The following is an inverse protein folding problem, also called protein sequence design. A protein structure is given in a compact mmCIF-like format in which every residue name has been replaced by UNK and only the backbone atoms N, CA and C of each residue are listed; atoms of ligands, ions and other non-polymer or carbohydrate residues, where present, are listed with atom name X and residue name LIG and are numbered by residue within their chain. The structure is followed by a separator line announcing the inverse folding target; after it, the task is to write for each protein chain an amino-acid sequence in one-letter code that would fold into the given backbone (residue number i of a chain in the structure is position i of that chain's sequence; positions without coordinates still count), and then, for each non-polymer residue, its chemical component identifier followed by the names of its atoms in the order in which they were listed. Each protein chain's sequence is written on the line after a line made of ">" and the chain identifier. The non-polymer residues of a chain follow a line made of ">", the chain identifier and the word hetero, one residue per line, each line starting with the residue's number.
data_IF_838650950238
#
_entry.id   IF_838650950238
#
_cell.length_a   1.000
_cell.length_b   1.000
_cell.length_c   1.000
_cell.angle_alpha   90.00
_cell.angle_beta   90.00
_cell.angle_gamma   90.00
#
_symmetry.space_group_name_H-M   'P 1'
#
loop_
_entity.id
_entity.type
_entity.pdbx_description
1 polymer ?
#
# COMPACT_ATOMS: atom_id res chain seq x y z
N UNK A 1 -4.75 -18.34 19.09
CA UNK A 1 -3.25 -18.32 19.26
C UNK A 1 -2.70 -16.65 20.04
N UNK A 2 -2.34 -16.41 20.52
CA UNK A 2 -1.72 -14.72 20.77
C UNK A 2 -0.45 -14.35 20.93
N UNK A 3 0.07 -13.78 20.62
CA UNK A 3 1.44 -13.28 20.38
C UNK A 3 1.60 -12.18 21.61
N UNK A 4 2.83 -13.03 22.45
CA UNK A 4 3.36 -11.42 23.40
C UNK A 4 3.67 -10.24 22.69
N UNK A 5 3.31 -9.01 23.36
CA UNK A 5 3.72 -7.62 22.83
C UNK A 5 4.90 -7.46 22.54
N UNK A 6 5.73 -8.32 23.34
CA UNK A 6 7.43 -8.47 23.07
C UNK A 6 7.69 -8.82 21.55
N UNK A 7 7.13 -9.67 21.17
CA UNK A 7 7.39 -10.65 19.91
C UNK A 7 7.25 -9.41 18.92
N UNK A 8 5.75 -8.91 18.91
CA UNK A 8 4.94 -7.73 17.87
C UNK A 8 5.79 -7.07 17.80
N UNK A 9 6.80 -6.48 18.99
CA UNK A 9 7.51 -5.35 18.70
C UNK A 9 8.57 -5.69 18.08
N UNK A 10 8.78 -6.43 18.52
CA UNK A 10 10.58 -7.01 17.99
C UNK A 10 10.54 -7.51 16.48
N UNK A 11 8.88 -8.18 16.05
CA UNK A 11 9.19 -8.28 14.47
C UNK A 11 9.12 -6.82 13.62
N UNK A 12 8.61 -5.28 14.16
CA UNK A 12 8.16 -4.63 13.68
C UNK A 12 9.66 -3.67 13.76
N UNK A 13 10.12 -4.17 14.85
CA UNK A 13 11.60 -3.76 14.68
C UNK A 13 12.34 -3.91 14.15
N UNK A 14 12.42 -5.47 13.93
CA UNK A 14 12.86 -6.03 12.88
C UNK A 14 13.02 -6.09 11.29
N UNK A 15 11.73 -5.62 11.17
CA UNK A 15 11.23 -5.30 9.67
C UNK A 15 11.76 -3.70 9.86
N UNK A 16 11.46 -2.60 10.18
CA UNK A 16 12.03 -1.59 10.12
C UNK A 16 13.69 -1.25 10.06
N UNK A 17 14.16 -2.08 10.79
CA UNK A 17 15.74 -2.26 10.57
C UNK A 17 16.52 -2.88 9.29
N UNK A 18 15.25 -3.87 9.12
CA UNK A 18 15.73 -4.53 7.33
C UNK A 18 15.57 -3.11 6.39
N UNK A 19 14.14 -2.97 6.35
CA UNK A 19 14.50 -1.90 5.25
C UNK A 19 15.36 -0.51 5.03
N UNK A 20 15.74 -0.20 6.89
CA UNK A 20 16.88 0.66 7.20
C UNK A 20 18.23 0.20 6.55
N UNK A 21 18.39 -1.25 6.42
CA UNK A 21 19.62 -1.84 5.79
C UNK A 21 19.87 -1.68 4.25
N UNK A 22 18.63 -1.95 3.82
CA UNK A 22 18.52 -1.83 2.48
C UNK A 22 18.60 -0.90 2.06
N UNK A 23 17.90 0.41 2.39
CA UNK A 23 18.15 1.40 2.38
C UNK A 23 19.81 2.57 2.39
N UNK A 24 20.43 1.45 3.18
CA UNK A 24 21.43 2.30 3.71
C UNK A 24 22.69 1.46 2.67
N UNK A 25 22.43 0.26 2.54
CA UNK A 25 23.57 -0.58 1.23
C UNK A 25 23.01 -0.02 0.53
N UNK A 26 21.86 0.72 -0.58
CA UNK A 26 21.27 0.92 -1.74
C UNK A 26 22.13 2.15 -1.33
N UNK A 27 22.23 3.41 -0.85
CA UNK A 27 22.97 4.78 -0.83
C UNK A 27 24.27 4.64 -0.53
N UNK A 28 25.39 3.92 -0.07
CA UNK A 28 26.35 3.18 0.41
C UNK A 28 27.06 3.23 -1.04
N UNK A 29 26.26 2.65 -1.75
CA UNK A 29 26.46 2.33 -2.82
C UNK A 29 27.30 0.18 -2.97
N UNK A 30 26.97 -0.09 -2.10
CA UNK A 30 27.44 -1.68 -1.88
C UNK A 30 26.66 -2.78 -2.59
N UNK A 31 25.43 -2.61 -2.91
CA UNK A 31 24.43 -3.50 -3.77
C UNK A 31 24.69 -2.90 -5.12
N UNK A 32 24.99 -3.46 -6.28
CA UNK A 32 25.08 -4.01 -7.75
C UNK A 32 24.51 -2.90 -7.96
N UNK A 33 25.14 -1.80 -9.07
CA UNK A 33 24.17 -0.44 -9.61
C UNK A 33 23.24 -1.16 -10.63
N UNK A 34 23.85 -2.31 -11.46
CA UNK A 34 22.55 -3.08 -12.14
C UNK A 34 21.15 -3.29 -11.78
N UNK A 35 21.26 -3.84 -10.46
CA UNK A 35 20.24 -4.38 -9.51
C UNK A 35 19.70 -2.59 -9.44
N UNK A 36 19.85 -1.92 -9.03
CA UNK A 36 19.52 -0.70 -8.43
C UNK A 36 18.81 0.14 -9.88
N UNK A 37 19.42 0.51 -10.99
CA UNK A 37 19.51 0.88 -11.85
C UNK A 37 17.95 -0.23 -12.44
N UNK A 38 17.97 -1.94 -12.39
CA UNK A 38 16.77 -2.07 -13.21
C UNK A 38 15.60 -1.21 -13.29
N UNK A 39 14.63 -1.31 -14.26
CA UNK A 39 13.45 -1.07 -14.13
C UNK A 39 12.43 -1.52 -13.21
N UNK A 40 12.77 -3.03 -12.86
CA UNK A 40 11.28 -3.11 -12.10
C UNK A 40 11.82 -3.05 -10.62
N UNK A 41 12.84 -2.14 -9.97
CA UNK A 41 12.92 -1.53 -9.13
C UNK A 41 12.19 -0.53 -8.98
N UNK A 42 12.36 0.24 -9.66
CA UNK A 42 11.02 1.56 -9.67
C UNK A 42 10.26 1.32 -10.19
N UNK A 43 9.44 0.05 -11.27
CA UNK A 43 8.24 -0.13 -11.15
C UNK A 43 7.48 -0.70 -9.64
N UNK A 44 8.43 -1.55 -8.98
CA UNK A 44 8.12 -1.85 -7.48
C UNK A 44 7.91 -0.29 -6.60
N UNK A 45 8.80 0.38 -6.83
CA UNK A 45 8.85 1.46 -5.53
C UNK A 45 7.65 2.46 -5.99
N UNK A 46 7.06 2.20 -7.04
CA UNK A 46 5.30 2.62 -7.35
C UNK A 46 4.24 1.74 -6.56
N UNK A 47 4.62 0.56 -5.57
CA UNK A 47 3.38 -0.34 -5.30
C UNK A 47 3.65 0.21 -4.12
N UNK A 48 4.26 1.73 -3.90
CA UNK A 48 3.40 2.48 -2.26
C UNK A 48 1.62 2.78 -2.70
N UNK A 49 1.35 2.94 -3.73
CA UNK A 49 0.14 2.96 -4.11
C UNK A 49 -0.87 1.65 -3.43
N UNK A 50 -0.42 0.97 -2.97
CA UNK A 50 -1.18 -0.76 -2.41
C UNK A 50 -0.63 -0.07 -1.37
N UNK A 51 -1.17 0.46 -0.07
CA UNK A 51 -1.07 0.92 1.13
C UNK A 51 -2.57 -0.16 1.83
N UNK A 52 -2.68 0.50 3.10
CA UNK A 52 -3.38 -0.27 3.84
C UNK A 52 -5.08 -0.68 3.12
N UNK A 53 -5.50 0.39 2.58
CA UNK A 53 -6.79 0.20 1.82
C UNK A 53 -6.23 -1.06 0.60
N UNK A 54 -5.23 -1.71 0.34
CA UNK A 54 -5.06 -2.66 -0.98
C UNK A 54 -4.68 -4.11 -0.04
N UNK A 55 -4.36 -3.90 1.39
CA UNK A 55 -3.99 -5.04 1.90
C UNK A 55 -4.96 -5.16 3.16
N UNK A 56 -5.54 -4.43 3.54
CA UNK A 56 -6.74 -4.89 4.77
C UNK A 56 -8.14 -4.43 4.13
N UNK A 57 -8.72 -2.97 4.09
CA UNK A 57 -9.81 -2.59 3.36
C UNK A 57 -10.74 -3.20 2.38
N UNK A 58 -9.90 -3.40 1.31
CA UNK A 58 -10.25 -4.18 -0.06
C UNK A 58 -11.02 -5.59 0.28
N UNK A 59 -10.55 -6.30 1.00
CA UNK A 59 -11.04 -7.70 1.53
C UNK A 59 -12.80 -7.58 2.41
N UNK A 60 -13.30 -6.48 2.66
CA UNK A 60 -14.81 -6.05 3.04
C UNK A 60 -14.62 -5.28 1.52
N UNK A 61 -14.63 -4.88 1.32
CA UNK A 61 -14.73 -3.95 -0.31
C UNK A 61 -15.08 -5.23 -1.29
N UNK A 62 -14.61 -6.16 -1.31
CA UNK A 62 -14.52 -7.21 -2.09
C UNK A 62 -16.04 -7.63 -1.81
N UNK A 63 -16.09 -8.21 -0.27
CA UNK A 63 -17.27 -9.14 0.09
C UNK A 63 -18.48 -8.24 -0.03
N UNK A 64 -18.38 -6.26 0.11
CA UNK A 64 -20.06 -5.79 0.07
C UNK A 64 -20.19 -5.40 -1.59
N UNK A 65 -19.16 -5.10 -2.57
CA UNK A 65 -19.00 -4.73 -3.45
C UNK A 65 -18.54 -5.73 -4.30
N UNK A 66 -18.57 -7.25 -4.45
CA UNK A 66 -18.30 -7.90 -5.42
C UNK A 66 -16.92 -7.66 -6.48
N UNK A 67 -17.11 -7.65 -7.96
CA UNK A 67 -15.89 -7.53 -9.17
C UNK A 67 -15.78 -6.08 -8.18
N UNK A 68 -16.72 -5.21 -8.01
CA UNK A 68 -16.24 -3.65 -7.83
C UNK A 68 -14.83 -3.20 -7.20
N UNK A 69 -14.56 -3.95 -6.01
CA UNK A 69 -13.17 -3.73 -5.40
C UNK A 69 -12.12 -3.67 -6.74
N UNK A 70 -12.23 -4.04 -7.63
CA UNK A 70 -11.35 -4.66 -8.82
C UNK A 70 -11.04 -2.85 -9.86
N UNK A 71 -11.72 -2.15 -9.30
CA UNK A 71 -11.69 -0.73 -9.93
C UNK A 71 -10.90 -0.11 -8.87
N UNK A 72 -10.15 -0.55 -7.91
CA UNK A 72 -9.38 0.45 -7.32
C UNK A 72 -8.13 -0.06 -7.81
N UNK A 73 -7.89 -0.95 -8.60
CA UNK A 73 -6.94 -1.39 -9.14
C UNK A 73 -6.47 -1.16 -10.50
N UNK A 74 -7.89 -1.06 -11.03
CA UNK A 74 -8.04 -0.99 -12.67
C UNK A 74 -8.21 0.29 -13.25
N UNK A 75 -8.58 1.53 -11.98
CA UNK A 75 -8.20 2.85 -11.81
C UNK A 75 -6.75 3.45 -12.56
N UNK A 76 -5.83 3.12 -11.47
CA UNK A 76 -4.68 3.22 -11.44
C UNK A 76 -3.68 2.69 -12.77
N UNK A 77 -4.47 1.14 -13.47
CA UNK A 77 -3.62 0.61 -13.89
C UNK A 77 -3.92 1.28 -15.54
N UNK A 78 -5.14 1.61 -15.61
CA UNK A 78 -5.59 2.87 -16.85
C UNK A 78 -5.03 3.97 -17.02
N UNK A 79 -4.23 4.60 -16.03
CA UNK A 79 -3.67 5.83 -16.01
C UNK A 79 -2.25 5.53 -16.48
N UNK A 80 -1.49 3.84 -15.95
CA UNK A 80 -0.16 3.89 -16.43
C UNK A 80 -0.65 3.24 -17.69
N UNK A 81 -1.56 2.47 -18.08
CA UNK A 81 -1.34 2.37 -19.59
C UNK A 81 -0.87 3.27 -20.46
N UNK A 82 -1.68 4.31 -20.32
CA UNK A 82 -1.63 5.58 -21.06
C UNK A 82 -0.77 6.98 -20.60
N UNK A 83 0.16 6.29 -19.91
CA UNK A 83 1.52 6.78 -19.28
C UNK A 83 2.35 7.49 -20.58
N UNK A 84 2.54 6.73 -21.51
CA UNK A 84 2.96 7.50 -22.98
C UNK A 84 2.46 8.55 -22.74
N UNK A 85 0.80 9.03 -23.20
CA UNK A 85 -0.11 9.99 -23.51
C UNK A 85 0.00 11.27 -22.55
N UNK A 86 -0.19 11.02 -21.21
CA UNK A 86 -0.16 11.49 -20.04
C UNK A 86 0.84 11.85 -19.00
N UNK A 87 1.06 10.89 -18.68
CA UNK A 87 2.13 10.95 -17.65
C UNK A 87 3.52 11.66 -17.97
N UNK A 88 4.14 10.72 -19.13
CA UNK A 88 5.54 11.27 -19.74
C UNK A 88 5.56 12.72 -20.43
N UNK A 89 4.78 13.61 -20.70
CA UNK A 89 4.64 14.69 -21.13
C UNK A 89 4.98 15.86 -19.80
N UNK A 90 3.87 15.25 -18.55
CA UNK A 90 4.11 15.84 -17.24
C UNK A 90 5.84 15.41 -16.98
N UNK A 91 5.96 14.10 -16.96
CA UNK A 91 7.72 13.93 -16.46
C UNK A 91 8.53 14.55 -17.22
N UNK A 92 8.77 15.39 -18.33
CA UNK A 92 9.29 16.08 -19.51
C UNK A 92 9.12 17.51 -18.82
N UNK A 93 8.11 17.85 -18.32
CA UNK A 93 7.41 19.38 -17.77
C UNK A 93 8.62 19.46 -16.42
N UNK A 94 7.90 18.55 -15.49
CA UNK A 94 8.63 18.60 -14.36
C UNK A 94 10.36 18.50 -14.40
N UNK A 95 10.85 18.08 -15.40
CA UNK A 95 12.67 17.68 -15.49
C UNK A 95 13.28 18.84 -15.91
N UNK A 96 12.15 19.70 -17.06
CA UNK A 96 12.79 20.91 -17.56
C UNK A 96 12.68 21.73 -16.58
N UNK A 97 11.98 22.18 -15.86
CA UNK A 97 11.75 22.96 -14.44
C UNK A 97 11.74 22.95 -13.46
N UNK A 98 12.65 21.40 -12.87
CA UNK A 98 12.57 21.25 -11.68
C UNK A 98 11.72 20.95 -10.81
N UNK A 99 10.42 20.61 -11.12
CA UNK A 99 9.10 20.82 -10.81
C UNK A 99 8.80 19.94 -9.34
N UNK A 100 8.73 19.68 -7.96
CA UNK A 100 9.50 18.48 -7.04
C UNK A 100 7.61 18.10 -6.80
N UNK A 101 6.91 18.89 -6.69
CA UNK A 101 5.00 18.82 -5.77
C UNK A 101 4.33 19.13 -6.79
N UNK A 102 3.10 18.09 -6.87
CA UNK A 102 1.91 18.68 -7.78
C UNK A 102 2.24 20.30 -7.28
N UNK A 103 1.95 20.81 -6.47
CA UNK A 103 1.65 22.31 -5.71
C UNK A 103 2.47 23.14 -6.80
N UNK A 104 3.92 22.96 -6.99
CA UNK A 104 4.79 23.49 -7.89
C UNK A 104 4.30 23.28 -9.38
N UNK A 105 3.88 22.21 -9.48
CA UNK A 105 3.35 22.33 -10.95
C UNK A 105 2.47 23.04 -11.50
N UNK A 106 1.34 22.91 -10.52
CA UNK A 106 -0.45 24.21 -10.87
C UNK A 106 0.33 25.13 -10.37
N UNK A 107 1.41 25.49 -9.38
CA UNK A 107 2.03 27.20 -9.28
C UNK A 107 2.78 27.30 -10.73
N UNK A 108 3.40 26.61 -11.38
CA UNK A 108 3.71 26.78 -12.69
C UNK A 108 2.77 27.03 -14.04
N UNK A 109 2.34 26.42 -14.09
CA UNK A 109 0.58 26.65 -14.77
C UNK A 109 0.14 27.05 -14.62
N UNK A 110 -0.77 27.68 -13.83
CA UNK A 110 -1.29 28.71 -13.10
C UNK A 110 -0.61 30.54 -12.85
N UNK A 111 0.59 30.54 -13.08
CA UNK A 111 1.72 31.59 -12.62
C UNK A 111 1.02 32.34 -11.57
N UNK A 112 0.74 31.76 -10.41
CA UNK A 112 -0.14 32.68 -9.24
C UNK A 112 0.35 31.27 -7.99
N UNK A 113 1.40 32.28 -7.03
CA UNK A 113 2.10 31.36 -5.99
C UNK A 113 0.88 31.38 -4.75
N UNK A 114 -0.26 31.92 -4.57
CA UNK A 114 -1.47 31.67 -4.14
C UNK A 114 -1.96 30.06 -4.32
N UNK A 115 -1.82 29.81 -5.47
CA UNK A 115 -2.62 28.28 -6.13
C UNK A 115 -1.52 27.10 -5.51
N UNK A 116 0.02 27.29 -5.50
CA UNK A 116 0.61 26.43 -5.10
C UNK A 116 0.37 26.40 -3.01
N UNK A 117 -0.01 27.37 -2.59
CA UNK A 117 -0.52 27.31 -1.12
C UNK A 117 -1.69 26.79 -0.96
N UNK A 118 -2.74 27.49 -1.49
CA UNK A 118 -3.87 26.36 -1.80
C UNK A 118 -3.98 25.23 -1.75
N UNK A 119 -3.34 24.57 -2.83
CA UNK A 119 -3.19 22.94 -3.46
C UNK A 119 -2.42 22.10 -1.99
N UNK A 120 -1.21 22.90 -1.45
CA UNK A 120 -0.58 22.54 -0.38
C UNK A 120 -1.87 22.12 0.87
N UNK A 121 -2.23 23.17 1.10
CA UNK A 121 -3.39 23.32 2.47
C UNK A 121 -4.47 22.21 1.69
N UNK A 122 -5.39 21.46 0.84
CA UNK A 122 -6.05 20.72 0.20
C UNK A 122 -5.38 19.64 0.19
N UNK A 123 -4.10 19.53 -0.11
CA UNK A 123 -3.17 18.40 0.33
C UNK A 123 -3.31 17.82 1.76
N UNK A 124 -2.36 18.65 2.46
CA UNK A 124 -2.42 18.27 3.67
C UNK A 124 -3.55 18.12 4.44
N UNK A 125 -4.60 18.60 4.19
CA UNK A 125 -5.90 18.18 4.93
C UNK A 125 -6.56 16.62 4.55
N UNK A 126 -6.49 16.08 2.91
CA UNK A 126 -6.89 15.15 2.31
C UNK A 126 -5.93 13.94 2.70
N UNK A 127 -4.83 14.24 3.19
CA UNK A 127 -3.50 13.27 3.34
C UNK A 127 -4.08 13.04 5.37
N UNK A 128 -4.63 13.64 5.94
CA UNK A 128 -4.82 13.50 7.35
C UNK A 128 -5.65 11.89 7.37
N UNK A 129 -7.25 12.05 7.04
CA UNK A 129 -7.57 11.10 7.13
C UNK A 129 -6.57 9.44 6.74
N UNK A 130 -6.32 10.00 5.56
CA UNK A 130 -5.10 8.19 4.58
C UNK A 130 -4.16 8.24 5.67
N UNK A 131 -3.54 9.14 5.97
CA UNK A 131 -2.44 8.63 6.96
C UNK A 131 -2.92 7.57 8.21
N UNK A 132 -4.17 8.41 8.90
CA UNK A 132 -4.46 8.01 9.76
C UNK A 132 -5.27 6.43 9.88
N UNK A 133 -5.79 6.33 8.47
CA UNK A 133 -5.89 4.75 8.16
C UNK A 133 -4.80 3.87 8.21
N UNK A 134 -3.69 4.64 7.76
CA UNK A 134 -2.05 3.37 8.04
C UNK A 134 -1.58 3.41 9.37
N UNK A 135 -1.68 4.05 10.18
CA UNK A 135 -1.50 4.25 11.95
C UNK A 135 -2.51 2.93 12.36
N UNK A 136 -4.16 3.65 12.45
CA UNK A 136 -5.13 2.57 12.83
C UNK A 136 -4.62 0.98 12.36
N UNK A 137 -4.73 0.89 10.90
CA UNK A 137 -4.52 -1.11 10.42
C UNK A 137 -3.43 -1.16 11.26
N UNK A 138 -2.26 -0.60 11.33
CA UNK A 138 -1.14 -1.35 12.26
C UNK A 138 -1.11 -1.46 13.83
N UNK A 139 -1.98 0.04 14.02
CA UNK A 139 -2.44 -0.70 15.92
C UNK A 139 -3.53 -1.68 16.16
N UNK A 140 -4.69 -1.66 15.03
CA UNK A 140 -5.18 -2.91 15.30
C UNK A 140 -4.99 -3.76 15.11
N UNK A 141 -3.61 -4.14 14.02
CA UNK A 141 -3.04 -5.51 14.04
C UNK A 141 -2.56 -5.97 14.95
N UNK A 142 -2.15 -5.39 15.97
CA UNK A 142 -1.50 -5.62 16.90
C UNK A 142 -2.26 -5.80 17.69
N UNK A 143 -3.15 -5.37 18.33
CA UNK A 143 -3.96 -5.34 19.09
C UNK A 143 -4.90 -6.59 18.83
N UNK A 144 -5.29 -7.18 17.39
CA UNK A 144 -5.44 -8.74 17.48
C UNK A 144 -4.69 -9.42 17.81
N UNK A 145 -3.48 -9.29 17.57
CA UNK A 145 -2.67 -10.25 17.83
C UNK A 145 -1.88 -10.48 19.07
N UNK A 146 -2.45 -9.79 19.62
CA UNK A 146 -2.13 -9.50 21.00
C UNK A 146 -3.12 -10.41 21.82
N UNK A 147 -4.34 -10.98 21.13
CA UNK A 147 -5.47 -11.58 22.37
C UNK A 147 -6.53 -10.45 22.68
N UNK A 148 -6.31 -8.83 22.24
CA UNK A 148 -7.49 -8.00 22.15
C UNK A 148 -8.29 -7.67 21.59
N UNK A 149 -8.94 -8.91 20.19
CA UNK A 149 -9.71 -8.38 19.48
C UNK A 149 -10.93 -7.84 19.98
N UNK A 150 -11.83 -8.20 21.05
CA UNK A 150 -12.52 -7.81 21.73
C UNK A 150 -12.51 -6.17 22.08
N UNK A 151 -11.60 -5.13 21.67
CA UNK A 151 -11.16 -3.42 21.80
C UNK A 151 -11.35 -3.24 20.68
N UNK A 152 -11.50 -3.78 19.39
CA UNK A 152 -11.47 -2.99 18.38
C UNK A 152 -12.18 -1.69 17.73
N UNK A 153 -13.41 -1.58 18.83
CA UNK A 153 -14.23 -0.51 19.10
C UNK A 153 -13.95 0.86 19.50
N UNK A 154 -13.19 1.83 18.40
CA UNK A 154 -12.63 3.34 18.44
C UNK A 154 -13.75 3.75 20.10
N UNK A 155 -13.06 3.83 21.41
CA UNK A 155 -13.95 4.32 22.62
C UNK A 155 -13.18 5.68 22.53
N UNK A 156 -13.61 6.65 22.76
CA UNK A 156 -13.01 7.97 22.51
C UNK A 156 -11.80 8.34 23.30
N UNK A 157 -12.17 7.35 24.82
CA UNK A 157 -10.81 7.54 25.68
C UNK A 157 -9.60 6.67 25.71
N UNK A 158 -10.23 5.71 24.69
CA UNK A 158 -8.55 5.31 24.38
C UNK A 158 -7.24 5.98 23.96
N UNK A 159 -6.37 5.88 25.08
CA UNK A 159 -5.35 6.24 24.32
C UNK A 159 -4.06 5.41 23.77
N UNK A 160 -4.09 5.11 22.41
CA UNK A 160 -3.52 4.34 21.52
C UNK A 160 -1.98 4.44 21.65
N UNK A 161 -1.53 3.76 23.12
CA UNK A 161 -0.06 4.42 23.04
C UNK A 161 0.61 3.12 22.25
N UNK A 162 0.74 2.15 22.04
CA UNK A 162 0.87 1.38 20.74
C UNK A 162 0.77 2.32 19.46
N UNK A 163 -0.63 2.79 18.99
CA UNK A 163 -0.44 4.08 17.78
C UNK A 163 0.72 5.00 17.60
N UNK A 164 0.85 5.41 19.01
CA UNK A 164 1.66 6.80 19.36
C UNK A 164 3.43 6.12 18.87
N UNK A 165 3.76 4.85 19.69
CA UNK A 165 5.02 3.67 20.26
C UNK A 165 5.19 3.97 17.99
N UNK A 166 4.12 3.40 17.36
CA UNK A 166 4.12 2.96 16.28
C UNK A 166 4.82 4.35 15.18
N UNK A 167 3.69 5.72 15.35
CA UNK A 167 4.37 7.15 14.97
C UNK A 167 5.84 7.75 15.11
N UNK A 168 5.94 6.97 16.42
CA UNK A 168 7.19 7.77 16.79
C UNK A 168 8.53 7.01 16.19
N UNK A 169 8.29 5.92 16.05
CA UNK A 169 9.20 4.95 15.32
C UNK A 169 9.25 5.41 14.01
N UNK A 170 8.23 5.48 12.94
CA UNK A 170 8.24 5.85 11.83
C UNK A 170 8.51 7.42 11.58
N UNK A 171 8.36 8.49 12.13
CA UNK A 171 8.42 9.64 12.43
C UNK A 171 10.37 9.64 12.71
N UNK A 172 10.64 9.17 13.60
CA UNK A 172 12.22 8.60 13.28
C UNK A 172 12.94 8.29 12.04
N UNK A 173 12.28 6.89 11.83
CA UNK A 173 12.70 6.78 10.51
C UNK A 173 12.50 7.90 9.11
N UNK A 174 11.32 8.21 9.60
CA UNK A 174 11.53 9.36 7.92
C UNK A 174 12.50 10.66 8.20
N UNK A 175 12.67 11.09 9.91
CA UNK A 175 14.01 11.79 9.75
C UNK A 175 15.46 11.53 9.40
N UNK A 176 15.78 10.32 9.98
CA UNK A 176 16.72 9.43 9.30
C UNK A 176 17.14 9.39 7.86
N UNK A 177 15.72 9.24 7.48
CA UNK A 177 16.18 9.06 5.93
C UNK A 177 16.18 10.51 4.78
N UNK A 178 14.87 11.21 5.50
CA UNK A 178 14.76 12.16 4.70
C UNK A 178 15.50 13.55 4.75
N UNK A 179 16.24 13.61 5.82
CA UNK A 179 17.18 14.77 6.61
C UNK A 179 18.48 14.64 5.82
N UNK A 180 18.71 13.34 5.33
CA UNK A 180 20.41 13.24 4.60
C UNK A 180 20.25 13.83 3.03
N UNK A 181 19.27 13.95 2.78
CA UNK A 181 19.54 14.18 1.33
C UNK A 181 18.83 14.99 0.59
N UNK A 182 18.54 16.37 1.81
CA UNK A 182 17.76 17.50 0.93
C UNK A 182 19.52 18.82 0.62
N UNK A 183 20.40 18.15 0.75
CA UNK A 183 21.39 19.00 0.24
C UNK A 183 21.83 18.38 -1.21
N UNK A 184 21.19 17.06 -1.84
CA UNK A 184 21.99 16.34 -3.07
C UNK A 184 20.79 16.07 -3.79
N UNK A 185 20.63 16.69 -5.11
CA UNK A 185 19.67 16.66 -5.96
C UNK A 185 20.15 15.23 -6.69
N UNK A 186 20.97 14.44 -6.54
CA UNK A 186 21.25 13.30 -6.68
C UNK A 186 19.90 12.20 -6.07
N UNK A 187 18.72 12.19 -6.47
CA UNK A 187 18.07 11.30 -6.15
C UNK A 187 17.93 10.28 -4.67
N UNK A 188 17.09 10.10 -3.87
CA UNK A 188 17.35 8.93 -2.85
C UNK A 188 17.31 7.14 -3.42
N UNK A 189 18.06 7.08 -4.10
CA UNK A 189 18.46 5.32 -4.47
C UNK A 189 18.33 4.55 -3.44
N UNK A 190 18.13 4.87 -2.06
CA UNK A 190 18.39 3.96 -0.67
C UNK A 190 16.68 4.17 -0.59
N UNK A 191 15.98 5.21 -0.47
CA UNK A 191 14.16 5.22 -0.70
C UNK A 191 13.89 4.60 -1.65
N UNK A 192 13.80 4.55 -2.95
CA UNK A 192 13.43 3.77 -4.40
C UNK A 192 13.67 2.31 -3.94
N UNK A 193 15.05 2.09 -3.55
CA UNK A 193 15.36 0.68 -3.01
C UNK A 193 14.63 0.26 -1.90
N UNK A 194 14.06 0.87 -1.29
CA UNK A 194 13.58 0.03 0.40
C UNK A 194 12.26 0.21 -0.27
N UNK A 195 11.80 1.07 -1.18
CA UNK A 195 10.05 0.75 -1.21
C UNK A 195 9.44 0.04 -2.08
N UNK A 196 10.85 0.02 -2.95
CA UNK A 196 10.43 -1.57 -3.77
C UNK A 196 10.98 -2.92 -3.47
N UNK A 197 11.71 -3.24 -2.31
CA UNK A 197 11.52 -4.57 -1.58
C UNK A 197 10.34 -4.43 -0.41
N UNK A 198 9.71 -3.38 0.03
CA UNK A 198 8.40 -3.58 0.71
C UNK A 198 7.31 -3.69 0.00
N UNK A 199 7.41 -3.35 -1.43
CA UNK A 199 6.62 -3.66 -1.98
C UNK A 199 6.41 -5.11 -2.82
N UNK A 200 7.91 -5.78 -2.82
CA UNK A 200 8.02 -7.26 -2.59
C UNK A 200 7.92 -7.97 -1.67
N UNK A 201 8.08 -7.66 -0.41
CA UNK A 201 7.48 -8.09 0.86
C UNK A 201 6.40 -8.11 1.19
N UNK A 202 5.38 -6.93 0.65
CA UNK A 202 4.00 -6.96 0.32
C UNK A 202 3.05 -8.17 0.01
N UNK A 203 3.65 -8.41 -1.52
CA UNK A 203 3.26 -8.73 -2.38
C UNK A 203 3.36 -10.74 -1.93
N UNK A 204 4.64 -10.84 -1.77
CA UNK A 204 5.31 -12.11 -1.34
C UNK A 204 4.27 -12.42 -0.12
N UNK A 205 3.71 -11.65 1.10
CA UNK A 205 2.79 -12.22 2.11
C UNK A 205 1.48 -12.05 1.52
N UNK A 206 0.71 -11.27 0.45
CA UNK A 206 0.16 -11.79 0.02
C UNK A 206 -0.65 -12.33 -0.54
N UNK A 207 0.58 -12.96 -1.20
CA UNK A 207 0.65 -14.49 -2.32
C UNK A 207 0.44 -15.76 -1.22
N UNK A 208 1.64 -15.50 -0.15
CA UNK A 208 1.43 -16.74 0.53
C UNK A 208 0.43 -16.92 1.86
N UNK A 209 -0.36 -15.63 2.01
CA UNK A 209 -1.79 -15.84 2.66
C UNK A 209 -3.02 -16.43 1.61
N UNK A 210 -2.47 -16.13 0.50
CA UNK A 210 -3.67 -16.72 -0.35
C UNK A 210 -3.41 -18.23 -0.46
N UNK A 211 -2.32 -18.88 -0.93
CA UNK A 211 -1.73 -20.43 -0.71
C UNK A 211 -2.08 -20.96 0.30
N UNK A 212 -2.28 -20.31 1.73
CA UNK A 212 -2.70 -20.77 3.02
C UNK A 212 -4.21 -20.76 2.89
N UNK A 213 -4.68 -19.70 1.83
CA UNK A 213 -6.43 -20.05 2.23
C UNK A 213 -6.78 -20.80 1.25
N UNK A 214 -6.58 -21.18 -0.14
CA UNK A 214 -6.61 -22.09 -0.83
C UNK A 214 -6.11 -23.38 -0.52
N UNK A 215 -4.68 -24.10 0.00
CA UNK A 215 -4.25 -25.31 0.53
C UNK A 215 -4.85 -25.64 1.89
N UNK A 216 -4.47 -24.53 2.75
CA UNK A 216 -5.37 -25.27 4.20
C UNK A 216 -6.12 -24.84 4.83
N UNK A 217 -6.96 -24.42 4.13
CA UNK A 217 -8.81 -23.65 4.81
C UNK A 217 -9.60 -24.54 3.29
N UNK A 218 -9.49 -24.58 2.04
CA UNK A 218 -10.49 -25.07 1.13
C UNK A 218 -9.72 -26.43 0.35
N UNK A 219 -8.40 -27.05 1.37
CA UNK A 219 -7.96 -28.37 0.67
C UNK A 219 -7.43 -28.27 -0.50
N UNK A 220 -6.99 -27.22 -1.65
CA UNK A 220 -6.91 -26.88 -2.92
C UNK A 220 -7.92 -26.09 -3.42
N UNK A 221 -7.89 -26.12 -4.86
CA UNK A 221 -8.78 -25.18 -5.92
C UNK A 221 -10.27 -25.93 -5.93
N UNK A 222 -10.08 -27.30 -6.02
CA UNK A 222 -11.37 -28.32 -6.30
C UNK A 222 -12.34 -27.91 -4.48
N UNK A 223 -11.51 -27.71 -3.91
CA UNK A 223 -12.51 -27.62 -2.28
C UNK A 223 -12.96 -26.37 -2.62
N UNK A 224 -12.21 -25.18 -2.87
CA UNK A 224 -12.52 -23.92 -2.89
C UNK A 224 -13.89 -23.99 -4.24
N UNK A 225 -13.60 -24.10 -4.97
CA UNK A 225 -15.11 -24.52 -6.07
C UNK A 225 -16.20 -25.11 -5.34
N UNK A 226 -15.97 -26.74 -4.85
CA UNK A 226 -17.26 -26.98 -4.59
C UNK A 226 -17.78 -25.83 -3.05
N UNK A 227 -17.29 -25.63 -2.54
CA UNK A 227 -17.36 -24.28 -0.85
C UNK A 227 -18.49 -23.20 -2.14
N UNK A 228 -17.95 -22.92 -3.45
CA UNK A 228 -18.82 -21.61 -4.01
C UNK A 228 -19.72 -22.21 -4.55
N UNK A 229 -19.64 -23.70 -4.78
CA UNK A 229 -21.13 -24.19 -5.42
C UNK A 229 -22.05 -24.47 -3.88
N UNK A 230 -21.75 -24.87 -2.90
CA UNK A 230 -22.51 -24.80 -2.20
C UNK A 230 -23.13 -23.48 -1.39
N UNK A 231 -22.40 -22.32 -1.84
CA UNK A 231 -22.70 -21.59 -1.03
C UNK A 231 -23.17 -20.31 -2.09
N UNK A 232 -24.00 -20.39 -3.07
CA UNK A 232 -24.65 -20.07 -4.28
C UNK A 232 -24.75 -18.21 -3.82
N UNK A 233 -25.06 -17.84 -2.68
CA UNK A 233 -25.42 -16.67 -2.41
C UNK A 233 -24.15 -15.82 -2.35
N UNK A 234 -22.66 -16.48 -2.00
CA UNK A 234 -21.85 -15.45 -2.36
C UNK A 234 -21.37 -15.26 -3.75
N UNK A 235 -21.64 -15.83 -4.91
CA UNK A 235 -21.57 -15.77 -6.05
C UNK A 235 -22.42 -14.86 -6.25
N UNK A 236 -23.65 -15.03 -6.02
CA UNK A 236 -24.48 -13.68 -5.95
C UNK A 236 -24.37 -12.36 -5.83
N UNK A 237 -23.56 -12.33 -4.46
CA UNK A 237 -23.10 -11.24 -3.82
C UNK A 237 -21.87 -10.94 -4.53
N UNK A 238 -21.16 -11.45 -5.28
CA UNK A 238 -19.79 -11.52 -5.77
C UNK A 238 -20.40 -10.59 -7.43
N UNK A 239 -21.25 -11.12 -8.02
CA UNK A 239 -21.71 -10.76 -9.24
C UNK A 239 -22.91 -9.53 -9.11
N UNK A 240 -23.06 -9.11 -7.46
CA UNK A 240 -23.63 -7.82 -8.00
C UNK A 240 -23.05 -6.82 -8.06
N UNK A 241 -23.86 -5.65 -9.39
CA UNK A 241 -23.15 -4.85 -10.48
C UNK A 241 -23.30 -3.81 -9.30
N UNK A 242 -22.22 -2.90 -9.25
CA UNK A 242 -22.12 -1.59 -8.12
C UNK A 242 -22.86 -0.53 -9.01
N UNK A 243 -23.49 0.14 -8.07
CA UNK A 243 -24.31 0.82 -9.26
C UNK A 243 -23.82 2.25 -9.86
N UNK A 244 -23.87 2.24 -11.08
CA UNK A 244 -22.78 2.54 -12.36
C UNK A 244 -22.38 4.04 -12.02
N UNK A 245 -23.30 4.51 -11.32
CA UNK A 245 -22.48 6.10 -10.74
C UNK A 245 -21.93 6.28 -9.35
N UNK A 246 -21.35 5.18 -8.79
CA UNK A 246 -20.56 4.85 -7.51
C UNK A 246 -19.39 4.26 -8.40
N UNK A 247 -19.39 3.47 -8.92
CA UNK A 247 -18.54 2.42 -10.10
C UNK A 247 -17.41 3.76 -11.01
N UNK A 248 -18.25 4.28 -11.49
CA UNK A 248 -17.89 5.79 -12.18
C UNK A 248 -16.85 6.75 -11.34
N UNK A 249 -17.64 7.06 -10.52
CA UNK A 249 -16.90 8.00 -9.62
C UNK A 249 -15.58 6.77 -8.74
N UNK A 250 -16.14 5.87 -8.42
CA UNK A 250 -14.36 4.91 -7.94
C UNK A 250 -13.56 4.86 -8.94
N UNK A 251 -13.78 4.41 -10.39
CA UNK A 251 -12.79 4.58 -11.15
C UNK A 251 -11.88 5.83 -11.08
N UNK A 252 -12.90 6.89 -11.59
CA UNK A 252 -12.34 8.37 -11.76
C UNK A 252 -11.58 8.46 -10.44
N UNK A 253 -11.22 8.35 -9.11
CA UNK A 253 -10.97 9.09 -7.81
C UNK A 253 -9.81 7.83 -8.09
N UNK A 254 -9.15 6.46 -8.44
CA UNK A 254 -8.34 6.09 -8.43
C UNK A 254 -7.30 6.61 -9.67
N UNK A 255 -8.15 6.67 -10.50
CA UNK A 255 -7.34 7.32 -11.88
C UNK A 255 -6.90 8.24 -11.82
N UNK A 256 -7.54 9.32 -11.02
CA UNK A 256 -6.71 10.75 -10.86
C UNK A 256 -6.03 10.89 -9.86
N UNK A 257 -5.69 10.02 -8.45
CA UNK A 257 -5.43 9.71 -7.44
C UNK A 257 -4.04 9.29 -7.22
N UNK A 258 -3.74 8.65 -8.46
CA UNK A 258 -2.19 7.75 -8.91
C UNK A 258 -1.51 8.76 -9.53
N UNK A 259 -2.11 10.48 -9.71
CA UNK A 259 -1.30 11.22 -10.12
C UNK A 259 -1.00 12.70 -9.08
N UNK A 260 -2.49 12.34 -8.41
CA UNK A 260 -2.87 13.54 -7.54
C UNK A 260 -2.38 13.76 -6.28
N UNK A 261 -2.23 11.90 -6.22
CA UNK A 261 -1.64 11.67 -4.24
C UNK A 261 0.05 12.62 -4.44
N UNK A 262 0.27 12.70 -3.50
CA UNK A 262 1.66 13.51 -3.16
C UNK A 262 3.08 12.52 -3.04
N UNK A 263 2.64 11.47 -2.45
CA UNK A 263 3.35 10.47 -2.41
C UNK A 263 3.62 9.48 -4.05
N UNK A 264 2.20 9.51 -4.88
CA UNK A 264 2.59 9.29 -5.78
C UNK A 264 3.32 9.42 -7.13
N UNK A 265 2.44 11.58 -6.88
CA UNK A 265 3.33 11.94 -7.86
C UNK A 265 4.90 12.32 -7.28
N UNK A 266 5.35 12.15 -5.76
CA UNK A 266 6.88 12.46 -5.66
C UNK A 266 7.72 10.99 -6.13
N UNK A 267 7.33 9.87 -6.08
CA UNK A 267 7.63 8.20 -6.92
C UNK A 267 7.85 8.35 -8.48
N UNK A 268 6.47 8.96 -9.20
CA UNK A 268 6.60 9.18 -10.73
C UNK A 268 7.37 9.92 -10.82
N UNK A 269 6.97 11.04 -10.52
CA UNK A 269 7.99 12.45 -10.96
C UNK A 269 9.06 12.62 -10.90
N UNK A 270 9.57 12.77 -9.91
CA UNK A 270 10.75 13.39 -8.87
C UNK A 270 11.70 12.24 -8.46
N UNK A 271 11.46 10.92 -8.17
CA UNK A 271 11.99 10.20 -8.25
C UNK A 271 12.57 8.81 -9.11
N UNK A 272 11.73 9.19 -10.63
CA UNK A 272 11.80 9.14 -11.71
C UNK A 272 13.41 9.21 -12.08
N UNK A 273 14.52 8.02 -12.72
CA UNK A 273 15.65 8.52 -12.61
C UNK A 273 15.52 8.88 -14.70
N UNK A 274 14.84 7.53 -15.16
CA UNK A 274 15.12 7.96 -16.62
C UNK A 274 13.96 7.74 -17.00
N UNK A 275 13.62 8.19 -18.46
CA UNK A 275 11.58 8.73 -18.68
C UNK A 275 11.71 6.68 -19.58
N UNK A 276 13.12 6.22 -20.05
CA UNK A 276 12.86 4.71 -20.10
C UNK A 276 11.72 4.09 -18.82
N UNK A 277 12.09 3.83 -18.04
CA UNK A 277 11.31 3.53 -16.49
C UNK A 277 9.84 3.89 -16.38
N UNK A 278 9.24 4.89 -17.10
CA UNK A 278 8.18 4.55 -17.16
C UNK A 278 7.46 4.07 -18.14
N UNK A 279 8.17 3.86 -19.22
CA UNK A 279 7.12 3.13 -20.57
C UNK A 279 7.63 1.72 -19.75
N UNK A 280 8.51 1.37 -19.00
CA UNK A 280 8.35 0.05 -18.25
C UNK A 280 6.93 -0.02 -17.09
N UNK A 281 6.89 0.91 -15.99
CA UNK A 281 5.80 1.09 -15.27
C UNK A 281 4.90 0.70 -16.09
N UNK A 282 4.28 1.51 -17.13
CA UNK A 282 3.11 1.54 -18.03
C UNK A 282 2.38 0.24 -17.83
N UNK A 283 2.97 -0.97 -18.22
CA UNK A 283 2.33 -2.52 -18.12
C UNK A 283 3.20 -2.89 -16.38
N UNK A 284 4.42 -2.77 -16.17
CA UNK A 284 4.75 -3.10 -15.04
C UNK A 284 3.75 -3.10 -14.07
N UNK A 285 3.62 -2.12 -13.33
CA UNK A 285 2.69 -1.57 -12.31
C UNK A 285 1.09 -2.25 -12.70
N UNK A 286 0.46 -1.94 -13.98
CA UNK A 286 -0.59 -2.43 -13.84
C UNK A 286 -0.62 -4.46 -13.59
N UNK A 287 0.57 -4.83 -13.80
CA UNK A 287 0.67 -6.05 -13.73
C UNK A 287 1.25 -6.35 -12.18
N UNK A 288 1.34 -5.97 -11.32
CA UNK A 288 2.21 -6.05 -10.10
C UNK A 288 0.59 -5.55 -9.30
N UNK A 289 -0.25 -4.43 -9.63
CA UNK A 289 -1.52 -4.35 -9.25
C UNK A 289 -2.38 -5.45 -9.25
N UNK A 290 -2.68 -6.34 -10.75
CA UNK A 290 -3.05 -7.56 -10.90
C UNK A 290 -2.59 -8.31 -10.00
N UNK A 291 -1.19 -9.02 -9.63
CA UNK A 291 -0.65 -9.81 -8.88
C UNK A 291 -1.18 -9.81 -7.05
N UNK A 292 -1.40 -8.20 -6.87
CA UNK A 292 -1.86 -8.46 -5.43
C UNK A 292 -3.35 -8.30 -5.03
N UNK A 293 -4.31 -8.11 -6.34
CA UNK A 293 -5.56 -8.34 -6.55
C UNK A 293 -5.91 -9.68 -6.17
N UNK A 294 -5.06 -10.58 -6.70
CA UNK A 294 -5.23 -12.10 -6.94
C UNK A 294 -5.83 -12.66 -5.58
N UNK A 295 -4.87 -12.03 -3.77
CA UNK A 295 -5.07 -12.82 -2.70
C UNK A 295 -6.31 -12.41 -2.18
N UNK A 296 -7.12 -11.28 -3.13
CA UNK A 296 -8.41 -10.35 -2.18
C UNK A 296 -9.36 -11.60 -2.12
N UNK A 297 -9.94 -12.24 -3.08
CA UNK A 297 -11.00 -13.28 -2.71
C UNK A 297 -10.81 -14.32 -2.32
N UNK A 298 -9.66 -15.09 -2.44
CA UNK A 298 -9.94 -16.44 -1.54
C UNK A 298 -9.14 -16.08 -0.49
N UNK A 299 -8.85 -15.31 0.18
CA UNK A 299 -8.62 -15.00 1.75
C UNK A 299 -9.98 -14.47 2.61
N UNK A 300 -10.78 -13.58 1.38
CA UNK A 300 -11.70 -13.38 2.27
C UNK A 300 -12.76 -14.46 2.30
N UNK A 301 -13.18 -14.83 1.42
CA UNK A 301 -14.05 -16.43 1.61
C UNK A 301 -13.17 -17.41 2.48
N UNK A 302 -12.00 -17.43 2.47
CA UNK A 302 -11.23 -18.44 3.61
C UNK A 302 -11.95 -17.78 4.98
N UNK A 303 -11.89 -16.27 5.37
CA UNK A 303 -12.18 -15.57 6.47
C UNK A 303 -13.62 -15.77 6.52
N UNK A 304 -14.33 -15.95 6.08
CA UNK A 304 -15.86 -16.30 5.64
C UNK A 304 -16.68 -17.47 6.24
N UNK A 305 -15.24 -18.59 5.42
CA UNK A 305 -15.64 -20.03 5.74
C UNK A 305 -15.21 -20.33 7.14
N UNK A 306 -14.25 -19.70 7.66
CA UNK A 306 -13.83 -20.05 9.06
C UNK A 306 -14.77 -19.18 10.29
N UNK A 307 -15.86 -18.37 9.54
CA UNK A 307 -16.58 -17.98 10.63
C UNK A 307 -16.15 -16.61 11.49
N UNK A 308 -14.96 -15.87 11.14
CA UNK A 308 -14.16 -15.42 12.15
C UNK A 308 -15.26 -14.26 12.86
N UNK A 309 -14.74 -13.59 14.11
CA UNK A 309 -15.54 -12.58 14.56
C UNK A 309 -15.00 -11.15 14.40
N UNK A 310 -13.71 -11.70 13.35
CA UNK A 310 -13.41 -10.11 13.29
C UNK A 310 -13.83 -9.21 12.04
N UNK A 311 -13.48 -8.42 12.10
CA UNK A 311 -13.77 -7.29 10.94
C UNK A 311 -12.88 -7.78 9.41
N UNK A 312 -13.71 -8.13 8.07
CA UNK A 312 -13.45 -8.25 7.10
C UNK A 312 -11.87 -7.21 7.01
N UNK A 313 -11.88 -6.35 7.53
CA UNK A 313 -11.22 -5.55 6.63
C UNK A 313 -9.38 -6.60 7.48
N UNK A 314 -9.98 -6.88 8.31
CA UNK A 314 -8.79 -8.09 8.43
C UNK A 314 -8.43 -9.28 8.86
N UNK A 315 -8.88 -9.82 7.35
CA UNK A 315 -9.64 -11.24 7.22
C UNK A 315 -8.52 -11.66 6.91
N UNK A 316 -6.85 -11.65 6.28
CA UNK A 316 -6.00 -11.68 6.26
C UNK A 316 -5.33 -12.63 7.64
N UNK A 317 -5.58 -11.79 8.52
CA UNK A 317 -5.15 -11.91 10.24
C UNK A 317 -5.81 -13.07 10.59
N UNK A 318 -7.53 -12.94 10.28
CA UNK A 318 -8.88 -13.50 10.66
C UNK A 318 -8.26 -15.32 10.68
N UNK A 319 -7.80 -15.35 9.37
CA UNK A 319 -7.03 -16.62 8.37
C UNK A 319 -6.46 -17.44 9.12
N UNK A 320 -5.35 -16.62 9.72
CA UNK A 320 -4.22 -16.96 10.02
C UNK A 320 -4.02 -17.61 12.09
N UNK A 321 -4.82 -16.59 12.48
CA UNK A 321 -5.35 -16.76 13.90
C UNK A 321 -6.41 -17.95 13.94
N UNK A 322 -7.00 -18.16 13.00
CA UNK A 322 -8.17 -18.89 13.02
C UNK A 322 -7.92 -20.53 12.76
N UNK A 323 -6.71 -20.53 11.85
CA UNK A 323 -5.91 -21.66 11.69
C UNK A 323 -5.03 -22.02 12.87
N UNK A 324 -4.59 -20.87 13.88
CA UNK A 324 -3.55 -21.45 14.52
C UNK A 324 -2.38 -21.21 14.12
N UNK A 325 -1.79 -20.90 12.83
CA UNK A 325 -0.54 -20.50 11.85
C UNK A 325 0.09 -19.28 12.50
N UNK A 326 1.32 -19.66 12.91
CA UNK A 326 2.02 -18.54 13.24
C UNK A 326 2.91 -17.81 11.75
N UNK A 327 2.69 -18.58 10.83
CA UNK A 327 3.62 -17.99 9.56
C UNK A 327 2.55 -17.53 8.79
N UNK A 328 1.07 -17.52 8.71
CA UNK A 328 -0.43 -17.01 8.17
C UNK A 328 -0.09 -15.43 8.89
N UNK A 329 -0.25 -15.71 9.81
CA UNK A 329 -0.59 -14.77 10.96
C UNK A 329 0.07 -13.25 10.95
N UNK A 330 2.12 -13.99 10.83
CA UNK A 330 2.96 -12.90 10.49
C UNK A 330 2.89 -12.43 8.81
N UNK A 331 2.50 -13.03 7.87
CA UNK A 331 2.33 -13.00 6.82
C UNK A 331 1.01 -11.69 6.41
N UNK A 332 0.19 -11.82 7.03
CA UNK A 332 -0.79 -10.71 7.17
C UNK A 332 -0.75 -9.60 7.98
N UNK A 333 0.17 -9.74 9.16
CA UNK A 333 0.77 -8.33 9.99
C UNK A 333 1.72 -8.13 8.97
N UNK A 334 2.71 -8.73 8.73
CA UNK A 334 4.41 -7.93 7.36
C UNK A 334 3.60 -7.17 6.46
N UNK A 335 2.13 -7.63 5.56
CA UNK A 335 1.45 -7.26 4.55
C UNK A 335 1.22 -5.81 4.98
N UNK A 336 0.59 -5.62 6.18
CA UNK A 336 -0.37 -4.38 6.61
C UNK A 336 0.82 -3.85 7.28
N UNK A 337 2.41 -4.36 7.99
CA UNK A 337 2.75 -3.20 8.30
C UNK A 337 3.57 -2.71 6.89
N UNK A 338 4.19 -3.60 6.03
CA UNK A 338 5.11 -2.85 5.07
C UNK A 338 3.79 -1.90 3.99
N UNK A 339 2.61 -2.17 4.46
CA UNK A 339 1.61 -1.43 3.33
C UNK A 339 1.67 0.26 3.98
N UNK A 340 1.51 0.31 5.80
CA UNK A 340 1.35 1.19 6.07
C UNK A 340 2.80 2.17 5.77
N UNK A 341 3.87 1.53 6.53
CA UNK A 341 5.13 2.32 6.14
C UNK A 341 5.48 2.40 5.21
N UNK A 342 5.47 2.23 4.30
CA UNK A 342 5.86 2.84 2.68
C UNK A 342 5.04 3.86 2.51
N UNK A 343 3.22 3.89 2.56
CA UNK A 343 2.40 5.09 2.44
C UNK A 343 3.14 6.42 3.23
N UNK A 344 2.96 6.25 4.50
CA UNK A 344 3.38 7.03 5.96
C UNK A 344 4.51 7.79 5.24
N UNK A 345 6.00 7.05 5.20
CA UNK A 345 7.80 7.48 4.82
C UNK A 345 7.07 8.41 3.18
N UNK A 346 6.71 7.71 2.61
CA UNK A 346 6.84 8.33 1.08
C UNK A 346 6.07 9.73 1.47
N UNK A 347 4.80 9.79 1.67
CA UNK A 347 4.06 10.48 2.09
C UNK A 347 4.63 11.53 2.92
N UNK A 348 5.29 11.69 4.00
CA UNK A 348 5.76 12.96 5.16
C UNK A 348 6.76 13.47 4.30
N UNK A 349 7.73 12.28 3.03
CA UNK A 349 8.97 13.03 2.25
C UNK A 349 8.27 13.99 1.41
N UNK A 350 7.01 13.49 0.62
CA UNK A 350 6.37 14.14 -0.67
C UNK A 350 6.00 15.55 -0.23
N UNK A 351 5.27 15.60 1.45
CA UNK A 351 4.57 16.83 1.77
C UNK A 351 6.39 17.78 2.38
N UNK A 352 7.25 17.53 2.51
CA UNK A 352 8.77 18.22 3.03
C UNK A 352 9.38 18.75 2.24
N UNK A 353 8.68 18.16 0.73
CA UNK A 353 9.40 18.96 -0.39
C UNK A 353 8.30 19.81 -1.05
#
# INVERSE_FOLDING_TARGET
>A
MSFSLGQILLAIVAYLLGLFLVAHLADRGTLPQRLLAHPAVYVLSLGVFAGAMATNAIFALAVQHGYGFLLYFVGVALLFLIANLLLLPILRLCRVYQLASLADLLTFRFRRQWVGSVVTVAMCLTLMPMLALQIQTVADSIHILGGDAQNLVPTADRQDGLALLFCLIIIGFAILFGTRNVANPNRNRGLVAAIAFESLVKLAALLALMLVAVYQVFNGWEGLDRWLVDNAQVMTDLERPMPGDAARMMLLLFFAGAVCMPHMFHMVFAENIESQHLRTASWGLPLYLLLISLPVLPVAWAALYLDSDLPLEYAGLAVGLSLGSVGASAAAFVASLSAASAAIIVTTLALAN
#
